data_IF_675140278782
#
_entry.id   IF_675140278782
#
_cell.length_a   1.000
_cell.length_b   1.000
_cell.length_c   1.000
_cell.angle_alpha   90.00
_cell.angle_beta   90.00
_cell.angle_gamma   90.00
#
_symmetry.space_group_name_H-M   'P 1'
#
loop_
_entity.id
_entity.type
_entity.pdbx_description
1 polymer ?
#
# COMPACT_ATOMS: atom_id res chain seq x y z
N UNK A 1 -12.27 -10.94 1.18
CA UNK A 1 -12.49 -11.51 -0.08
C UNK A 1 -12.47 -10.69 -1.45
N UNK A 2 -13.35 -9.45 -1.09
CA UNK A 2 -13.27 -8.06 -2.05
C UNK A 2 -11.99 -7.46 -2.40
N UNK A 3 -11.40 -7.19 -1.69
CA UNK A 3 -9.95 -6.44 -1.87
C UNK A 3 -8.79 -6.92 -2.97
N UNK A 4 -8.51 -8.64 -2.81
CA UNK A 4 -7.91 -9.47 -3.37
C UNK A 4 -8.52 -9.67 -4.72
N UNK A 5 -9.89 -9.44 -5.30
CA UNK A 5 -10.45 -9.75 -6.54
C UNK A 5 -10.43 -7.67 -7.06
N UNK A 6 -10.28 -6.76 -6.15
CA UNK A 6 -10.33 -5.55 -6.89
C UNK A 6 -9.14 -5.59 -7.33
N UNK A 7 -7.71 -5.90 -6.63
CA UNK A 7 -6.65 -5.73 -6.88
C UNK A 7 -6.00 -6.42 -8.12
N UNK A 8 -6.41 -7.50 -8.40
CA UNK A 8 -5.95 -8.96 -9.32
C UNK A 8 -6.60 -7.85 -10.68
N UNK A 9 -7.76 -7.28 -10.98
CA UNK A 9 -8.26 -6.83 -11.55
C UNK A 9 -8.04 -5.57 -11.89
N UNK A 10 -7.50 -4.82 -11.06
CA UNK A 10 -6.54 -3.21 -11.59
C UNK A 10 -5.58 -3.28 -11.83
N UNK A 11 -4.99 -4.22 -11.83
CA UNK A 11 -3.85 -4.16 -12.39
C UNK A 11 -4.00 -4.91 -14.09
N UNK A 12 -4.38 -6.04 -14.64
CA UNK A 12 -4.89 -6.83 -15.66
C UNK A 12 -5.46 -5.10 -16.67
N UNK A 13 -6.63 -5.27 -15.82
CA UNK A 13 -7.33 -3.91 -16.63
C UNK A 13 -6.19 -2.73 -17.16
N UNK A 14 -5.34 -1.98 -16.08
CA UNK A 14 -4.25 -1.03 -16.38
C UNK A 14 -3.51 -1.44 -17.11
N UNK A 15 -2.95 -2.86 -17.56
CA UNK A 15 -2.22 -3.23 -18.37
C UNK A 15 -2.81 -3.04 -19.88
N UNK A 16 -4.06 -3.54 -19.88
CA UNK A 16 -4.41 -3.71 -21.26
C UNK A 16 -4.86 -2.29 -21.84
N UNK A 17 -5.34 -1.26 -20.96
CA UNK A 17 -4.93 0.53 -21.03
C UNK A 17 -4.01 0.62 -21.41
N UNK A 18 -2.96 0.53 -21.11
CA UNK A 18 -1.29 0.72 -21.60
C UNK A 18 -1.46 0.38 -22.84
N UNK A 19 -1.19 -0.88 -22.74
CA UNK A 19 -0.97 -1.60 -24.37
C UNK A 19 -2.02 -0.92 -25.47
N UNK A 20 -3.15 -0.33 -24.94
CA UNK A 20 -4.29 0.04 -25.94
C UNK A 20 -3.79 1.46 -26.37
N UNK A 21 -3.16 2.23 -25.24
CA UNK A 21 -2.95 3.36 -25.36
C UNK A 21 -1.68 3.50 -26.60
N UNK A 22 -0.63 2.95 -25.44
CA UNK A 22 0.51 2.60 -26.56
C UNK A 22 0.72 1.93 -28.34
N UNK A 23 -0.84 1.11 -28.51
CA UNK A 23 -0.91 1.48 -30.05
C UNK A 23 -1.94 2.02 -30.32
N UNK A 24 -2.26 3.16 -29.88
CA UNK A 24 -2.75 4.12 -30.61
C UNK A 24 -1.72 5.44 -31.09
N UNK A 25 -1.00 5.78 -30.01
CA UNK A 25 0.23 6.18 -30.64
C UNK A 25 0.81 6.19 -31.84
N UNK A 26 0.96 4.61 -31.30
CA UNK A 26 2.10 3.96 -32.74
C UNK A 26 1.13 4.33 -34.29
N UNK A 27 -0.27 3.96 -34.12
CA UNK A 27 -1.21 4.05 -35.43
C UNK A 27 -1.07 5.49 -36.14
N UNK A 28 -0.83 6.30 -35.14
CA UNK A 28 -0.55 7.91 -34.99
C UNK A 28 0.86 8.38 -36.00
N UNK A 29 1.81 7.17 -36.08
CA UNK A 29 3.17 7.54 -36.39
C UNK A 29 3.98 7.72 -35.50
N UNK A 30 3.83 7.67 -34.08
CA UNK A 30 4.61 7.76 -32.98
C UNK A 30 5.42 6.34 -32.86
N UNK A 31 7.22 6.91 -32.68
CA UNK A 31 7.86 5.81 -32.30
C UNK A 31 7.34 4.88 -31.18
N UNK A 32 7.85 3.90 -30.64
CA UNK A 32 7.34 2.62 -29.18
C UNK A 32 7.90 3.85 -28.18
N UNK A 33 9.51 4.46 -28.46
CA UNK A 33 9.73 5.27 -27.12
C UNK A 33 9.21 6.92 -26.65
N UNK A 34 8.54 6.73 -27.90
CA UNK A 34 7.81 8.34 -27.68
C UNK A 34 6.07 8.17 -27.33
N UNK A 35 5.57 6.83 -27.72
CA UNK A 35 4.32 6.45 -27.14
C UNK A 35 4.75 6.21 -25.96
N UNK A 36 5.42 5.35 -25.22
CA UNK A 36 5.61 4.96 -24.14
C UNK A 36 6.00 6.20 -22.71
N UNK A 37 6.51 7.63 -23.01
CA UNK A 37 6.75 8.96 -22.98
C UNK A 37 5.04 9.35 -22.62
N UNK A 38 4.59 9.75 -23.88
CA UNK A 38 2.71 10.04 -23.48
C UNK A 38 2.20 9.41 -22.42
N UNK A 39 2.27 7.60 -22.66
CA UNK A 39 1.43 6.88 -21.17
C UNK A 39 2.37 6.89 -19.99
N UNK A 40 3.03 7.84 -19.78
CA UNK A 40 3.48 7.60 -18.72
C UNK A 40 3.18 7.51 -17.28
N UNK A 41 1.97 8.49 -17.36
CA UNK A 41 0.68 7.97 -15.49
C UNK A 41 -0.03 7.05 -15.73
N UNK A 42 -0.03 6.18 -16.90
CA UNK A 42 -0.76 4.83 -16.62
C UNK A 42 0.23 3.95 -16.70
N UNK A 43 1.92 3.69 -16.92
CA UNK A 43 2.61 3.07 -16.90
C UNK A 43 2.77 3.21 -15.34
N UNK A 44 3.05 4.48 -14.85
CA UNK A 44 3.23 4.53 -13.17
C UNK A 44 2.40 3.46 -12.45
N UNK A 45 0.63 4.24 -12.54
CA UNK A 45 -0.06 3.58 -11.96
C UNK A 45 -0.23 1.75 -11.83
N UNK A 46 0.27 1.46 -13.46
CA UNK A 46 0.14 -0.11 -13.56
C UNK A 46 1.44 -0.60 -13.16
N UNK A 47 2.87 0.43 -12.87
CA UNK A 47 3.88 -0.78 -12.19
C UNK A 47 3.36 -0.25 -10.52
N UNK A 48 2.66 0.55 -10.15
CA UNK A 48 2.11 0.57 -8.43
C UNK A 48 1.38 -0.62 -8.19
N UNK A 49 0.43 -0.89 -8.90
CA UNK A 49 -0.66 -1.98 -8.77
C UNK A 49 -0.22 -3.37 -9.08
N UNK A 50 0.85 -3.24 -9.79
CA UNK A 50 1.89 -4.68 -10.29
C UNK A 50 2.44 -4.91 -8.53
N UNK A 51 2.98 -3.75 -7.92
CA UNK A 51 4.50 -4.21 -7.10
C UNK A 51 3.25 -3.95 -5.89
N UNK A 52 2.30 -3.79 -5.57
CA UNK A 52 1.64 -3.85 -4.33
C UNK A 52 0.86 -4.97 -4.73
N UNK A 53 0.15 -5.33 -5.71
CA UNK A 53 -0.21 -6.85 -5.63
C UNK A 53 0.97 -7.66 -5.65
N UNK A 54 2.20 -7.77 -5.90
CA UNK A 54 3.03 -8.86 -5.61
C UNK A 54 3.31 -9.27 -4.29
N UNK A 55 3.84 -7.59 -3.67
CA UNK A 55 3.58 -7.53 -2.19
C UNK A 55 2.93 -8.24 -1.53
N UNK A 56 1.37 -7.95 -1.51
CA UNK A 56 -0.25 -8.80 -0.81
C UNK A 56 -0.01 -10.30 -0.94
N UNK A 57 0.48 -10.89 -2.48
CA UNK A 57 0.84 -11.90 -2.67
C UNK A 57 1.56 -12.87 -2.16
N UNK A 58 2.95 -12.27 -2.37
CA UNK A 58 4.23 -13.04 -1.32
C UNK A 58 3.89 -12.87 0.45
N UNK A 59 3.36 -12.09 1.25
CA UNK A 59 2.42 -11.86 2.37
C UNK A 59 1.36 -13.09 2.55
N UNK A 60 0.84 -13.09 1.77
CA UNK A 60 -0.48 -14.13 1.97
C UNK A 60 0.32 -16.04 1.68
N UNK A 61 1.32 -15.72 1.25
CA UNK A 61 2.11 -16.87 0.49
C UNK A 61 2.63 -17.12 1.79
N UNK A 62 3.30 -16.14 2.53
CA UNK A 62 3.95 -16.47 3.71
C UNK A 62 2.78 -16.60 5.07
N UNK A 63 2.30 -16.20 4.72
CA UNK A 63 0.90 -16.08 6.46
C UNK A 63 0.27 -17.51 6.01
N UNK A 64 0.11 -18.19 5.01
CA UNK A 64 -0.40 -19.39 4.80
C UNK A 64 0.11 -20.21 5.34
N UNK A 65 2.10 -20.19 5.38
CA UNK A 65 2.35 -21.69 5.94
C UNK A 65 2.35 -20.97 7.92
N UNK A 66 2.02 -20.56 8.09
CA UNK A 66 1.78 -19.99 9.52
C UNK A 66 0.56 -20.35 10.41
N UNK A 67 0.75 -21.65 11.05
CA UNK A 67 -0.32 -22.65 11.68
C UNK A 67 -1.41 -21.31 12.54
N UNK A 68 -2.38 -21.91 12.67
CA UNK A 68 -4.00 -21.31 12.97
C UNK A 68 -3.14 -20.57 14.76
N UNK A 69 -3.79 -19.74 15.19
CA UNK A 69 -2.73 -19.20 15.87
C UNK A 69 -3.05 -17.65 15.80
N UNK A 70 -2.25 -16.97 17.71
CA UNK A 70 -2.25 -15.65 17.56
C UNK A 70 -1.68 -14.59 16.70
N UNK A 71 -0.51 -15.39 16.07
CA UNK A 71 0.37 -14.74 15.46
C UNK A 71 -0.64 -14.84 14.08
N UNK A 72 -0.90 -16.13 13.52
CA UNK A 72 -1.76 -15.86 12.57
C UNK A 72 -2.67 -14.63 12.13
N UNK A 73 -3.52 -14.44 13.29
CA UNK A 73 -4.69 -13.60 13.65
C UNK A 73 -4.25 -11.91 13.41
N UNK A 74 -2.86 -11.73 14.38
CA UNK A 74 -2.25 -10.66 14.13
C UNK A 74 -1.68 -10.15 12.75
N UNK A 75 -1.31 -11.11 11.89
CA UNK A 75 -0.12 -11.30 10.25
C UNK A 75 -2.16 -11.27 9.70
N UNK A 76 -2.89 -11.37 9.89
CA UNK A 76 -4.43 -11.45 9.24
C UNK A 76 -4.79 -9.87 9.40
N UNK A 77 -4.70 -9.24 10.39
CA UNK A 77 -4.70 -7.53 10.62
C UNK A 77 -3.91 -7.32 9.55
N UNK A 78 -2.43 -7.51 9.76
CA UNK A 78 -2.08 -6.45 9.12
C UNK A 78 -1.89 -6.77 7.23
N UNK A 79 -1.70 -7.71 6.82
CA UNK A 79 -2.94 -8.05 5.61
C UNK A 79 -3.61 -6.74 5.67
N UNK A 80 -4.94 -7.03 6.07
CA UNK A 80 -6.27 -6.40 5.37
C UNK A 80 -5.95 -5.34 5.73
N UNK A 81 -4.64 -4.39 6.72
CA UNK A 81 -4.24 -3.14 6.74
C UNK A 81 -3.86 -2.91 5.34
N UNK A 82 -2.75 -3.23 5.34
CA UNK A 82 -2.00 -3.79 3.69
C UNK A 82 -2.71 -3.34 2.78
N UNK A 83 -3.63 -3.91 2.42
CA UNK A 83 -4.81 -3.94 1.17
C UNK A 83 -5.53 -3.03 0.94
N UNK A 84 -6.32 -2.52 2.53
CA UNK A 84 -6.68 -1.47 2.58
C UNK A 84 -6.15 0.06 2.28
N UNK A 85 -5.05 0.15 3.02
CA UNK A 85 -3.96 1.56 2.56
C UNK A 85 -3.88 1.42 1.12
N UNK A 86 -3.27 0.42 0.41
CA UNK A 86 -2.97 0.80 -0.90
C UNK A 86 -4.59 1.02 -1.10
N UNK A 87 -5.41 0.28 -1.51
CA UNK A 87 -7.00 0.93 -2.13
C UNK A 87 -6.85 2.71 -1.81
N UNK A 88 -6.93 2.81 -0.61
CA UNK A 88 -7.04 4.81 0.07
C UNK A 88 -6.14 5.35 -0.36
N UNK A 89 -4.75 4.91 -0.50
CA UNK A 89 -3.65 5.85 -0.76
C UNK A 89 -3.53 5.98 -2.38
N UNK A 90 -4.11 5.20 -3.26
CA UNK A 90 -3.97 4.67 -4.62
C UNK A 90 -5.25 5.53 -5.53
N UNK A 91 -4.91 6.73 -5.67
CA UNK A 91 -5.97 7.58 -6.80
C UNK A 91 -6.23 7.11 -7.86
N UNK A 92 -5.39 6.05 -8.33
CA UNK A 92 -5.90 4.83 -9.79
C UNK A 92 -7.34 4.30 -9.62
N UNK A 93 -7.55 3.70 -8.15
CA UNK A 93 -9.30 3.28 -8.32
C UNK A 93 -9.84 4.32 -8.44
N UNK A 94 -10.00 5.49 -7.91
CA UNK A 94 -11.04 6.32 -8.36
C UNK A 94 -10.90 6.95 -10.09
N UNK A 95 -9.69 6.88 -10.10
CA UNK A 95 -9.50 7.72 -11.64
C UNK A 95 -10.04 6.71 -12.74
N UNK A 96 -9.55 5.50 -12.40
CA UNK A 96 -10.33 4.17 -13.09
C UNK A 96 -11.49 3.66 -13.08
N UNK A 97 -11.78 3.84 -11.50
CA UNK A 97 -13.71 3.78 -11.57
C UNK A 97 -13.56 2.10 -11.32
N UNK A 98 -12.55 1.46 -10.52
CA UNK A 98 -12.39 1.01 -9.46
C UNK A 98 -13.08 0.31 -8.41
N UNK A 99 -13.12 1.75 -7.71
CA UNK A 99 -14.16 2.56 -6.33
C UNK A 99 -15.00 3.49 -6.84
N UNK A 100 -16.17 3.18 -6.28
CA UNK A 100 -16.70 4.29 -6.21
C UNK A 100 -16.33 5.33 -5.53
N UNK A 101 -16.88 6.73 -4.98
CA UNK A 101 -16.34 7.77 -3.98
C UNK A 101 -17.12 6.96 -2.34
N UNK A 102 -18.74 6.40 -2.85
CA UNK A 102 -18.95 5.95 -1.66
C UNK A 102 -18.27 4.52 -0.98
N UNK A 103 -17.67 3.83 -2.11
CA UNK A 103 -16.92 2.73 -1.40
C UNK A 103 -15.20 3.12 -0.80
N UNK A 104 -14.96 4.35 -1.69
CA UNK A 104 -13.73 4.91 -1.19
C UNK A 104 -14.02 5.17 0.34
N UNK A 105 -14.72 6.03 0.82
CA UNK A 105 -15.06 6.79 1.89
C UNK A 105 -15.36 5.45 3.09
N UNK A 106 -16.11 4.59 2.35
CA UNK A 106 -16.00 3.23 3.37
C UNK A 106 -15.16 2.85 3.63
N UNK A 107 -13.86 2.12 2.83
CA UNK A 107 -12.74 1.93 2.45
C UNK A 107 -10.99 2.85 3.62
N UNK A 108 -12.00 4.09 3.96
CA UNK A 108 -11.11 4.85 4.69
C UNK A 108 -11.69 4.99 6.58
N UNK A 109 -12.62 4.49 6.20
CA UNK A 109 -13.08 4.11 7.94
C UNK A 109 -12.74 3.09 7.72
N UNK A 110 -12.86 1.81 7.32
CA UNK A 110 -12.49 0.51 7.60
C UNK A 110 -10.81 0.73 8.16
N UNK A 111 -10.19 1.54 7.13
CA UNK A 111 -8.53 2.00 7.78
C UNK A 111 -8.17 2.59 8.81
N UNK A 112 -9.17 3.17 9.14
CA UNK A 112 -9.26 4.21 10.89
C UNK A 112 -9.61 2.88 11.50
N UNK A 113 -9.95 2.24 11.52
CA UNK A 113 -10.42 1.18 12.95
C UNK A 113 -9.41 0.16 12.54
N UNK A 114 -8.60 -0.46 11.81
CA UNK A 114 -7.45 -1.45 11.78
C UNK A 114 -6.68 -0.84 12.11
N UNK A 115 -6.30 0.83 12.02
CA UNK A 115 -5.38 1.05 12.79
C UNK A 115 -5.82 1.17 14.26
N UNK A 116 -7.11 1.02 14.77
CA UNK A 116 -7.21 0.64 16.38
C UNK A 116 -7.20 -0.63 16.57
N UNK A 117 -7.24 -1.58 15.89
CA UNK A 117 -7.52 -2.82 15.96
C UNK A 117 -5.82 -3.29 15.55
N UNK A 118 -4.93 -3.03 15.17
CA UNK A 118 -3.26 -2.77 15.25
C UNK A 118 -2.85 -2.19 16.53
N UNK A 119 -3.02 -0.81 16.86
CA UNK A 119 -2.86 -0.24 18.32
C UNK A 119 -2.33 -1.00 19.35
N UNK A 120 -2.82 -1.98 20.04
CA UNK A 120 -2.38 -2.58 21.19
C UNK A 120 -1.17 -4.30 20.74
N UNK A 121 -1.02 -4.16 19.84
CA UNK A 121 0.19 -4.65 18.99
C UNK A 121 1.01 -3.95 18.27
N UNK A 122 1.40 -3.04 18.53
CA UNK A 122 2.24 -1.76 17.69
C UNK A 122 3.42 -2.31 18.61
N UNK A 123 3.70 -2.16 19.47
CA UNK A 123 4.94 -1.99 20.27
C UNK A 123 5.62 -3.68 19.88
N UNK A 124 4.82 -4.87 20.02
CA UNK A 124 5.19 -5.85 19.76
C UNK A 124 5.62 -6.15 18.33
N UNK A 125 4.90 -5.44 17.73
CA UNK A 125 5.23 -5.91 16.46
C UNK A 125 6.61 -4.80 15.68
N UNK A 126 6.96 -3.50 16.23
CA UNK A 126 8.14 -2.97 15.99
C UNK A 126 9.49 -3.57 16.77
N UNK A 127 8.93 -3.96 17.97
CA UNK A 127 10.21 -5.20 18.72
C UNK A 127 10.44 -5.95 18.39
N UNK A 128 9.56 -6.51 17.21
CA UNK A 128 9.99 -8.30 16.95
C UNK A 128 11.34 -7.99 15.66
N UNK A 129 11.27 -7.04 15.04
CA UNK A 129 12.72 -6.26 14.47
C UNK A 129 13.86 -7.18 14.85
N UNK A 130 14.00 -7.06 15.93
CA UNK A 130 15.05 -7.53 16.98
C UNK A 130 16.33 -6.16 16.17
N UNK A 131 15.77 -4.78 16.64
CA UNK A 131 16.69 -3.78 16.04
C UNK A 131 17.37 -3.32 17.51
N UNK A 132 18.35 -3.77 17.70
CA UNK A 132 19.33 -2.99 18.89
C UNK A 132 19.38 -1.57 18.81
N UNK A 133 19.10 -1.45 20.27
CA UNK A 133 19.02 -0.05 21.09
C UNK A 133 19.89 1.01 20.42
N UNK A 134 21.20 0.55 20.11
CA UNK A 134 22.54 1.13 19.40
C UNK A 134 22.10 2.02 18.55
N UNK A 135 21.41 1.49 17.82
CA UNK A 135 21.11 1.64 15.95
C UNK A 135 19.51 2.54 16.06
N UNK A 136 19.20 3.08 17.49
CA UNK A 136 17.76 3.95 17.53
C UNK A 136 17.80 5.39 17.69
N UNK A 137 17.39 6.08 17.10
CA UNK A 137 17.60 7.51 17.51
C UNK A 137 16.88 7.80 18.88
N UNK A 138 17.05 9.27 19.55
CA UNK A 138 16.56 9.03 21.20
C UNK A 138 14.90 9.45 21.34
N UNK A 139 14.23 9.11 19.86
CA UNK A 139 12.75 9.68 19.67
C UNK A 139 12.39 8.50 19.96
N UNK A 140 13.07 7.28 19.96
CA UNK A 140 12.65 5.84 20.16
C UNK A 140 12.09 5.11 21.98
N UNK A 141 13.02 6.11 22.33
CA UNK A 141 13.14 6.09 24.43
C UNK A 141 12.01 7.24 24.87
N UNK A 142 11.93 8.22 24.36
CA UNK A 142 11.41 9.41 25.16
C UNK A 142 10.92 10.19 23.93
N UNK A 143 9.80 10.14 23.08
CA UNK A 143 9.71 11.04 21.82
C UNK A 143 8.85 12.71 22.47
N UNK A 144 8.81 12.57 23.70
CA UNK A 144 8.27 13.90 24.36
C UNK A 144 10.03 14.85 24.73
N UNK A 145 10.73 14.12 25.40
CA UNK A 145 12.16 14.93 25.38
C UNK A 145 12.53 15.31 24.19
N UNK A 146 12.64 14.31 23.51
CA UNK A 146 13.45 14.49 22.14
C UNK A 146 12.56 15.48 21.02
N UNK A 147 11.50 15.99 21.24
CA UNK A 147 10.95 17.05 20.47
C UNK A 147 10.27 18.11 21.32
N UNK A 148 11.03 18.27 22.36
CA UNK A 148 11.02 19.63 23.35
C UNK A 148 11.72 20.13 22.54
N UNK A 149 11.86 21.62 22.41
CA UNK A 149 12.27 22.69 22.58
C UNK A 149 12.77 23.11 23.45
N UNK A 150 14.09 23.26 23.49
CA UNK A 150 15.12 23.85 24.93
C UNK A 150 14.55 25.38 24.76
N UNK A 151 13.79 25.71 25.67
CA UNK A 151 13.29 27.91 25.71
C UNK A 151 15.34 27.94 25.44
N UNK A 152 15.19 29.11 24.55
CA UNK A 152 16.99 29.83 24.10
C UNK A 152 16.37 30.75 25.92
N UNK A 153 17.73 30.74 26.34
CA UNK A 153 18.01 31.52 27.86
C UNK A 153 18.69 32.48 26.43
N UNK A 154 17.58 33.52 26.32
CA UNK A 154 17.95 34.91 26.04
C UNK A 154 19.00 35.32 27.08
#
# INVERSE_FOLDING_TARGET
MTAIYADKYCSRDLLNRFAAEISQHQVKGESKEYAFILGYQLAEDLGRAFSDRAILQTYMEAEATVSVGPLKNVLSLLRSMYALTCMEEDAAFLRYGYLSTENAAAVRKEVTKLCSEVRPHALALVSSFGIPDAFLGPIAYNWIDANSWSSVKH
#
